data_IF_627987258315
#
_entry.id   IF_627987258315
#
_cell.length_a   1.000
_cell.length_b   1.000
_cell.length_c   1.000
_cell.angle_alpha   90.00
_cell.angle_beta   90.00
_cell.angle_gamma   90.00
#
_symmetry.space_group_name_H-M   'P 1'
#
loop_
_entity.id
_entity.type
_entity.pdbx_description
1 polymer ?
#
# COMPACT_ATOMS: atom_id res chain seq x y z
N UNK A 1 9.15 -43.64 49.07
CA UNK A 1 7.91 -42.77 48.48
C UNK A 1 8.68 -42.37 47.92
N UNK A 2 8.13 -42.63 46.74
CA UNK A 2 8.67 -41.30 44.75
C UNK A 2 7.76 -41.02 44.88
N UNK A 3 8.44 -39.33 44.79
CA UNK A 3 7.66 -38.48 44.10
C UNK A 3 8.07 -38.25 43.14
N UNK A 4 7.40 -38.65 42.15
CA UNK A 4 7.27 -38.11 40.61
C UNK A 4 6.67 -37.37 40.48
N UNK A 5 7.06 -36.67 39.76
CA UNK A 5 7.36 -34.92 39.62
C UNK A 5 6.86 -34.70 38.17
N UNK A 6 6.34 -35.59 37.38
CA UNK A 6 6.15 -34.91 35.98
C UNK A 6 5.25 -34.04 35.71
N UNK A 7 5.75 -32.46 35.59
CA UNK A 7 4.71 -31.64 35.33
C UNK A 7 5.09 -31.29 34.03
N UNK A 8 4.21 -32.19 33.16
CA UNK A 8 4.14 -32.00 31.66
C UNK A 8 3.69 -30.72 31.35
N UNK A 9 4.17 -29.61 31.48
CA UNK A 9 3.91 -27.87 30.87
C UNK A 9 3.58 -28.15 29.84
N UNK A 10 2.10 -28.70 29.80
CA UNK A 10 1.68 -28.31 28.22
C UNK A 10 2.01 -26.84 27.70
N UNK A 11 2.77 -26.08 27.13
CA UNK A 11 2.56 -25.05 26.79
C UNK A 11 1.35 -24.94 25.34
N UNK A 12 0.45 -24.06 26.56
CA UNK A 12 -0.62 -23.50 24.95
C UNK A 12 -0.30 -22.92 24.04
N UNK A 13 -0.14 -23.59 22.87
CA UNK A 13 0.70 -23.13 21.78
C UNK A 13 -0.75 -21.82 21.60
N UNK A 14 -0.38 -21.03 21.34
CA UNK A 14 -1.34 -19.77 21.45
C UNK A 14 -2.17 -20.32 19.89
N UNK A 15 -3.32 -19.77 19.74
CA UNK A 15 -4.01 -20.59 19.02
C UNK A 15 -3.76 -18.80 17.86
N UNK A 16 -3.73 -17.65 18.12
CA UNK A 16 -3.60 -16.62 17.62
C UNK A 16 -2.06 -15.88 17.60
N UNK A 17 -2.03 -15.76 16.95
CA UNK A 17 -0.62 -14.89 17.03
C UNK A 17 -0.61 -13.79 16.23
N UNK A 18 0.72 -12.05 16.23
CA UNK A 18 0.14 -11.07 15.72
C UNK A 18 0.33 -11.64 14.40
N UNK A 19 -0.12 -10.64 13.20
CA UNK A 19 0.30 -10.81 11.90
C UNK A 19 1.55 -10.23 11.77
N UNK A 20 2.22 -10.27 10.94
CA UNK A 20 3.60 -10.16 10.51
C UNK A 20 4.13 -8.21 10.18
N UNK A 21 2.76 -8.69 9.04
CA UNK A 21 2.29 -7.46 8.15
C UNK A 21 1.55 -6.61 8.67
N UNK A 22 0.87 -6.67 9.58
CA UNK A 22 -0.62 -5.76 10.33
C UNK A 22 -0.85 -6.40 10.99
N UNK A 23 -1.53 -4.72 12.06
CA UNK A 23 -1.89 -5.39 13.56
C UNK A 23 -2.46 -6.38 13.62
N UNK A 24 -3.70 -7.00 12.73
CA UNK A 24 -4.74 -8.14 12.60
C UNK A 24 -3.94 -9.16 13.14
N UNK A 25 -4.44 -10.22 14.22
CA UNK A 25 -4.36 -11.33 14.55
C UNK A 25 -4.29 -12.63 13.36
N UNK A 26 -3.11 -13.10 13.62
CA UNK A 26 -3.35 -14.37 12.81
C UNK A 26 -3.36 -15.29 13.45
N UNK A 27 -4.27 -16.38 12.89
CA UNK A 27 -4.39 -17.95 13.61
C UNK A 27 -3.33 -18.61 12.93
N UNK A 28 -2.91 -19.55 14.21
CA UNK A 28 -1.09 -19.97 14.29
C UNK A 28 -1.65 -21.41 13.03
N UNK A 29 -1.99 -21.62 12.07
CA UNK A 29 -2.21 -22.15 11.29
C UNK A 29 -0.77 -22.44 10.36
N UNK A 30 -0.66 -23.84 10.01
CA UNK A 30 0.77 -23.45 9.56
C UNK A 30 0.71 -23.22 7.99
N UNK A 31 -0.44 -23.33 7.10
CA UNK A 31 -0.38 -22.55 5.64
C UNK A 31 -0.30 -20.98 5.54
N UNK A 32 -0.32 -20.53 7.30
CA UNK A 32 0.06 -18.69 7.05
C UNK A 32 1.33 -18.71 7.91
N UNK A 33 2.51 -20.00 8.01
CA UNK A 33 3.44 -19.41 8.57
C UNK A 33 4.41 -19.14 7.18
N UNK A 34 5.30 -18.11 7.27
CA UNK A 34 5.91 -17.72 6.20
C UNK A 34 7.24 -17.72 6.75
N UNK A 35 8.37 -17.84 6.27
CA UNK A 35 9.70 -17.62 6.64
C UNK A 35 10.17 -16.32 5.80
N UNK A 36 10.57 -15.26 7.41
CA UNK A 36 11.11 -13.93 6.83
C UNK A 36 12.80 -14.32 7.06
N UNK A 37 13.25 -13.81 5.59
CA UNK A 37 14.51 -13.49 5.62
C UNK A 37 15.34 -11.76 6.08
N UNK A 38 15.52 -11.78 6.90
CA UNK A 38 16.10 -10.66 7.13
C UNK A 38 17.05 -9.96 6.50
N UNK A 39 17.40 -8.37 6.23
CA UNK A 39 18.85 -8.27 5.53
C UNK A 39 20.04 -8.32 6.45
N UNK A 40 20.01 -9.04 7.84
CA UNK A 40 20.52 -8.70 8.91
C UNK A 40 20.16 -9.79 9.92
N UNK A 41 21.19 -10.87 9.91
CA UNK A 41 20.32 -12.24 11.64
C UNK A 41 19.80 -13.07 10.59
N UNK A 42 19.33 -14.12 11.82
CA UNK A 42 18.62 -15.50 11.16
C UNK A 42 17.61 -15.08 10.58
N UNK A 43 16.94 -16.16 9.74
CA UNK A 43 15.73 -16.78 8.91
C UNK A 43 15.42 -17.03 10.38
N UNK A 44 13.77 -16.72 10.39
CA UNK A 44 12.54 -16.98 11.21
C UNK A 44 11.29 -17.21 10.57
N UNK A 45 10.19 -18.05 11.16
CA UNK A 45 9.13 -18.30 10.93
C UNK A 45 8.34 -16.90 11.39
N UNK A 46 7.41 -16.43 10.69
CA UNK A 46 6.56 -15.43 11.04
C UNK A 46 4.86 -15.57 10.40
N UNK A 47 3.85 -14.83 11.13
CA UNK A 47 2.70 -15.71 10.51
C UNK A 47 2.17 -14.73 10.22
N UNK A 48 1.01 -14.71 9.01
CA UNK A 48 0.65 -14.06 8.11
C UNK A 48 -1.18 -13.60 8.54
N UNK A 49 -1.78 -12.92 9.01
CA UNK A 49 -3.48 -13.11 8.76
C UNK A 49 -3.83 -13.30 7.85
N UNK A 50 -5.15 -13.94 7.41
CA UNK A 50 -5.39 -14.57 5.68
C UNK A 50 -5.70 -13.41 4.78
N UNK A 51 -5.97 -12.27 5.28
CA UNK A 51 -5.86 -11.28 3.91
C UNK A 51 -4.57 -10.80 3.56
N UNK A 52 -3.50 -10.86 4.44
CA UNK A 52 -1.96 -10.61 4.10
C UNK A 52 -1.68 -12.23 3.48
N UNK A 53 -1.64 -12.73 3.27
CA UNK A 53 -1.33 -14.09 3.05
C UNK A 53 -1.78 -14.10 1.63
N UNK A 54 -3.24 -13.42 1.29
CA UNK A 54 -3.93 -13.55 0.31
C UNK A 54 -3.45 -12.86 -1.00
N UNK A 55 -3.49 -11.34 -0.22
CA UNK A 55 -3.43 -10.10 -1.08
C UNK A 55 -1.69 -9.75 -1.61
N UNK A 56 -0.89 -9.97 -0.87
CA UNK A 56 0.45 -9.65 -1.09
C UNK A 56 0.98 -10.42 -2.37
N UNK A 57 1.73 -9.50 -3.06
CA UNK A 57 2.54 -9.92 -4.17
C UNK A 57 3.20 -11.21 -4.48
N UNK A 58 3.92 -11.12 -3.36
CA UNK A 58 4.32 -12.70 -3.04
C UNK A 58 3.58 -13.80 -2.33
N UNK A 59 2.37 -13.91 -2.23
CA UNK A 59 1.59 -14.67 -2.04
C UNK A 59 1.83 -16.34 -2.21
N UNK A 60 2.73 -16.72 -3.41
CA UNK A 60 2.79 -17.52 -3.47
C UNK A 60 4.04 -18.45 -3.25
N UNK A 61 4.90 -17.41 -2.82
CA UNK A 61 6.09 -17.78 -2.09
C UNK A 61 6.29 -18.04 -0.75
N UNK A 62 6.60 -18.80 0.09
CA UNK A 62 6.94 -19.38 1.27
C UNK A 62 7.99 -18.22 2.29
N UNK A 63 7.50 -17.12 1.27
CA UNK A 63 8.58 -16.71 2.11
C UNK A 63 9.05 -14.75 1.79
N UNK A 64 8.29 -14.19 2.72
CA UNK A 64 8.34 -12.71 2.79
C UNK A 64 9.56 -11.86 1.89
N UNK A 65 9.84 -10.86 1.15
CA UNK A 65 10.11 -9.97 0.81
C UNK A 65 9.85 -8.68 0.78
N UNK A 66 10.72 -7.77 0.15
CA UNK A 66 10.60 -6.20 -0.13
C UNK A 66 9.77 -6.01 -0.65
N UNK A 67 8.96 -6.77 -1.62
CA UNK A 67 7.77 -5.85 -2.22
C UNK A 67 7.19 -6.16 -1.20
N UNK A 68 6.49 -7.48 -0.15
CA UNK A 68 5.65 -7.60 0.51
C UNK A 68 5.27 -6.35 1.37
N UNK A 69 6.36 -5.51 2.27
CA UNK A 69 6.75 -4.35 2.68
C UNK A 69 6.17 -3.34 1.73
N UNK A 70 6.78 -3.13 0.62
CA UNK A 70 6.41 -1.71 0.00
C UNK A 70 4.47 -1.83 -0.76
N UNK A 71 3.95 -3.20 -0.53
CA UNK A 71 2.48 -3.19 -0.86
C UNK A 71 1.73 -3.17 0.21
N UNK A 72 2.38 -3.15 1.47
CA UNK A 72 1.81 -3.25 2.99
C UNK A 72 1.25 -1.92 2.97
N UNK A 73 2.70 -1.34 2.77
CA UNK A 73 3.08 0.22 3.19
C UNK A 73 1.78 1.00 1.72
N UNK A 74 1.35 0.60 0.78
CA UNK A 74 1.22 0.65 -0.02
C UNK A 74 -0.37 0.80 0.26
N UNK A 75 -0.64 -0.28 0.40
CA UNK A 75 -2.16 -0.44 1.08
C UNK A 75 -3.02 -0.04 1.87
N UNK A 76 -1.98 0.27 3.14
CA UNK A 76 -2.40 1.12 4.01
C UNK A 76 -2.85 2.26 3.79
N UNK A 77 -1.45 2.92 2.79
CA UNK A 77 -1.13 4.85 2.28
C UNK A 77 -2.76 4.80 1.77
N UNK A 78 -2.99 4.09 0.75
CA UNK A 78 -4.25 4.11 -0.46
C UNK A 78 -5.09 4.45 0.40
N UNK A 79 -5.60 2.98 1.37
CA UNK A 79 -7.11 3.08 2.19
C UNK A 79 -6.96 3.97 3.28
N UNK A 80 -5.91 5.11 3.71
CA UNK A 80 -5.79 5.86 4.45
C UNK A 80 -6.51 7.40 3.65
N UNK A 81 -5.21 7.67 2.34
CA UNK A 81 -5.92 8.48 1.60
C UNK A 81 -7.77 8.16 1.31
N UNK A 82 -8.21 7.80 0.20
CA UNK A 82 -9.05 7.22 0.25
C UNK A 82 -10.02 7.66 0.95
N UNK A 83 -9.93 7.37 2.70
CA UNK A 83 -11.02 7.67 3.91
C UNK A 83 -10.62 9.28 3.75
N UNK A 84 -9.31 9.47 3.63
CA UNK A 84 -9.32 11.18 4.10
C UNK A 84 -10.37 12.04 2.96
N UNK A 85 -10.31 11.46 1.71
CA UNK A 85 -10.76 11.82 0.48
C UNK A 85 -11.94 11.95 0.82
N UNK A 86 -12.57 10.75 1.50
CA UNK A 86 -14.31 10.56 1.47
C UNK A 86 -14.52 11.52 2.85
N UNK A 87 -14.17 11.47 3.20
CA UNK A 87 -14.90 12.16 4.57
C UNK A 87 -14.31 13.95 4.37
N UNK A 88 -13.71 14.30 3.40
CA UNK A 88 -12.97 15.46 3.13
C UNK A 88 -11.98 15.95 3.88
N UNK A 89 -11.60 15.33 4.56
CA UNK A 89 -10.30 15.43 5.24
C UNK A 89 -8.69 16.12 4.34
N UNK A 90 -9.01 15.76 3.49
CA UNK A 90 -7.96 15.60 2.22
C UNK A 90 -8.44 16.05 0.77
N UNK A 91 -8.48 17.36 0.65
CA UNK A 91 -8.51 18.01 -0.64
C UNK A 91 -7.76 17.70 -1.73
N UNK A 92 -7.74 16.88 -2.81
CA UNK A 92 -6.69 16.64 -3.65
C UNK A 92 -6.62 18.11 -4.13
N UNK A 93 -5.16 18.31 -4.88
CA UNK A 93 -4.76 19.10 -5.83
C UNK A 93 -5.46 19.20 -7.12
N UNK A 94 -6.12 20.16 -7.98
CA UNK A 94 -6.35 19.81 -9.28
C UNK A 94 -5.40 19.36 -10.01
N UNK A 95 -4.17 18.92 -10.18
CA UNK A 95 -3.46 18.13 -10.38
C UNK A 95 -3.01 16.89 -10.16
N UNK A 96 -3.50 16.63 -9.03
CA UNK A 96 -3.53 15.16 -7.96
C UNK A 96 -4.71 14.51 -8.98
N UNK A 97 -6.06 15.41 -8.94
CA UNK A 97 -7.33 14.30 -10.06
C UNK A 97 -6.63 14.18 -11.20
N UNK A 98 -5.85 15.18 -11.92
CA UNK A 98 -5.80 14.80 -13.50
C UNK A 98 -4.55 13.19 -13.44
N UNK A 99 -3.62 13.42 -12.50
CA UNK A 99 -2.59 12.62 -12.37
C UNK A 99 -3.33 11.18 -12.09
N UNK A 100 -4.73 11.17 -11.47
CA UNK A 100 -5.19 9.94 -11.16
C UNK A 100 -5.98 9.51 -12.47
N UNK A 101 -6.58 10.32 -12.94
CA UNK A 101 -6.94 10.08 -14.57
C UNK A 101 -5.85 9.58 -15.08
N UNK A 102 -5.11 10.20 -15.70
CA UNK A 102 -3.92 9.49 -16.47
C UNK A 102 -3.64 8.34 -15.92
N UNK A 103 -3.22 7.92 -14.53
CA UNK A 103 -2.88 6.80 -14.24
C UNK A 103 -3.94 5.78 -14.15
N UNK A 104 -5.35 6.18 -14.17
CA UNK A 104 -6.74 4.90 -14.41
C UNK A 104 -6.60 4.75 -15.91
N UNK A 105 -6.25 5.58 -16.94
CA UNK A 105 -5.92 5.36 -18.65
C UNK A 105 -4.37 4.66 -18.75
N UNK A 106 -3.37 4.44 -17.82
CA UNK A 106 -2.43 3.80 -18.04
C UNK A 106 -2.46 2.50 -17.97
N UNK A 107 -1.41 1.91 -18.99
CA UNK A 107 -1.05 0.56 -18.31
C UNK A 107 -0.07 0.58 -17.22
N UNK A 108 -0.92 -0.76 -16.65
CA UNK A 108 -0.41 -0.96 -14.70
C UNK A 108 1.07 -1.61 -15.31
N UNK A 109 1.87 -1.71 -15.96
CA UNK A 109 3.36 -1.69 -16.07
C UNK A 109 4.13 -1.20 -15.03
N UNK A 110 5.10 -1.89 -14.33
CA UNK A 110 6.44 -1.29 -13.81
C UNK A 110 6.97 0.41 -14.85
N UNK A 111 7.17 -0.49 -15.89
CA UNK A 111 8.15 0.83 -17.22
C UNK A 111 6.54 1.92 -16.94
N UNK A 112 5.82 1.51 -17.91
CA UNK A 112 4.73 2.68 -17.53
C UNK A 112 4.40 3.78 -16.43
N UNK A 113 4.48 2.82 -15.47
CA UNK A 113 4.01 4.03 -14.11
C UNK A 113 4.97 4.94 -13.67
N UNK A 114 6.63 4.00 -13.87
CA UNK A 114 7.56 4.87 -13.85
C UNK A 114 7.86 6.19 -14.68
N UNK A 115 7.73 5.91 -15.78
CA UNK A 115 7.66 7.20 -16.75
C UNK A 115 6.27 8.07 -16.71
N UNK A 116 5.55 7.64 -16.09
CA UNK A 116 4.40 8.94 -15.87
C UNK A 116 4.76 9.36 -14.40
N UNK A 117 5.50 8.95 -13.21
CA UNK A 117 5.77 9.24 -12.17
C UNK A 117 7.04 10.18 -12.35
N UNK A 118 7.82 10.07 -13.08
CA UNK A 118 9.25 10.69 -14.12
C UNK A 118 8.34 12.27 -14.30
N UNK A 119 7.31 11.69 -14.99
CA UNK A 119 7.11 13.11 -16.19
C UNK A 119 6.00 13.74 -15.00
N UNK A 120 5.70 13.74 -13.62
CA UNK A 120 4.83 14.09 -12.93
C UNK A 120 5.67 15.22 -12.81
N UNK A 121 4.08 16.33 -12.82
CA UNK A 121 4.38 18.15 -12.30
C UNK A 121 4.92 18.27 -10.97
N UNK A 122 6.31 18.90 -10.98
CA UNK A 122 6.81 18.90 -9.47
C UNK A 122 6.08 19.07 -8.58
N UNK A 123 4.55 20.19 -8.62
CA UNK A 123 3.63 20.54 -7.85
C UNK A 123 3.01 19.09 -7.11
N UNK A 124 3.15 17.74 -7.44
CA UNK A 124 2.32 17.06 -7.26
C UNK A 124 3.77 16.16 -5.98
N UNK A 125 4.59 16.71 -6.11
CA UNK A 125 5.50 16.35 -4.39
C UNK A 125 5.11 17.20 -3.94
N UNK A 126 4.41 17.86 -3.39
CA UNK A 126 4.20 18.41 -2.81
C UNK A 126 2.46 18.17 -1.69
N UNK A 127 2.29 17.22 -2.72
CA UNK A 127 1.14 16.70 -2.69
C UNK A 127 1.50 15.47 -1.63
N UNK A 128 -0.36 14.56 -1.86
CA UNK A 128 -0.27 13.43 -0.50
C UNK A 128 -0.09 12.04 -2.07
N UNK A 129 -0.48 12.30 -3.24
CA UNK A 129 -0.56 11.01 -3.99
C UNK A 129 0.57 10.16 -4.67
N UNK A 130 1.34 11.88 -5.14
CA UNK A 130 2.85 11.06 -5.57
C UNK A 130 3.77 10.25 -4.93
N UNK A 131 4.00 10.96 -3.48
CA UNK A 131 4.90 10.36 -2.25
C UNK A 131 4.25 9.02 -1.72
N UNK A 132 2.99 8.75 -1.79
CA UNK A 132 2.24 7.36 -1.66
C UNK A 132 2.91 6.26 -2.50
N UNK A 133 3.01 6.75 -4.06
CA UNK A 133 3.16 6.35 -4.87
C UNK A 133 4.85 6.14 -5.11
N UNK A 134 4.98 6.70 -5.58
CA UNK A 134 6.63 6.77 -5.40
C UNK A 134 7.58 5.47 -4.73
N UNK A 135 7.94 4.45 -5.67
CA UNK A 135 8.77 3.62 -5.18
C UNK A 135 8.07 2.56 -5.06
N UNK A 136 7.39 2.44 -4.06
CA UNK A 136 5.96 1.17 -3.51
C UNK A 136 5.32 0.84 -4.77
N UNK A 137 4.87 1.77 -5.52
CA UNK A 137 4.13 1.31 -6.65
C UNK A 137 5.06 0.26 -7.72
N UNK A 138 5.88 0.76 -7.91
CA UNK A 138 6.93 0.17 -8.73
C UNK A 138 7.45 -0.96 -8.25
N UNK A 139 7.68 -1.20 -7.36
CA UNK A 139 8.21 -2.05 -6.92
C UNK A 139 7.72 -3.51 -6.49
N UNK A 140 6.08 -3.55 -6.34
CA UNK A 140 4.81 -3.90 -6.41
C UNK A 140 4.33 -4.09 -7.84
N UNK A 141 4.26 -3.38 -8.78
CA UNK A 141 4.40 -3.69 -10.40
C UNK A 141 5.61 -4.79 -11.20
N UNK A 142 6.63 -5.04 -10.17
CA UNK A 142 7.80 -5.31 -10.84
C UNK A 142 8.02 -7.22 -10.21
N UNK A 143 6.49 -7.33 -9.32
CA UNK A 143 6.20 -8.46 -8.55
C UNK A 143 4.81 -9.17 -9.06
N UNK A 144 4.26 -8.03 -9.54
CA UNK A 144 2.60 -8.68 -9.60
C UNK A 144 1.83 -8.15 -11.27
N UNK A 145 1.52 -8.37 -11.50
CA UNK A 145 0.69 -8.82 -12.92
C UNK A 145 -0.18 -6.75 -12.83
N UNK A 146 -0.48 -6.11 -13.97
CA UNK A 146 -1.32 -5.08 -13.90
C UNK A 146 -2.77 -5.40 -13.09
N UNK A 147 -3.16 -6.52 -12.95
CA UNK A 147 -4.86 -7.20 -12.84
C UNK A 147 -4.87 -7.70 -10.90
N UNK A 148 -3.66 -7.73 -10.40
CA UNK A 148 -3.48 -8.43 -9.30
C UNK A 148 -4.13 -7.87 -8.57
N UNK A 149 -4.52 -8.86 -7.47
CA UNK A 149 -5.54 -8.38 -6.47
C UNK A 149 -4.29 -7.29 -5.20
N UNK A 150 -2.91 -7.54 -5.24
CA UNK A 150 -2.50 -6.87 -4.49
C UNK A 150 -2.80 -4.99 -4.40
N UNK A 151 -3.15 -4.99 -6.37
CA UNK A 151 -3.10 -3.65 -6.67
C UNK A 151 -4.37 -2.94 -6.47
N UNK A 152 -5.39 -3.47 -5.93
CA UNK A 152 -6.74 -3.59 -5.84
C UNK A 152 -7.03 -2.21 -4.76
N UNK A 153 -6.20 -1.60 -3.63
CA UNK A 153 -6.66 -0.59 -2.92
C UNK A 153 -6.33 0.77 -3.30
N UNK A 154 -5.05 0.51 -4.22
CA UNK A 154 -4.33 1.74 -4.98
C UNK A 154 -5.13 1.70 -6.37
N UNK A 155 -5.84 0.85 -6.79
CA UNK A 155 -6.87 1.33 -8.09
C UNK A 155 -8.04 1.68 -7.13
N UNK A 156 -8.70 1.39 -6.22
CA UNK A 156 -9.61 1.84 -6.10
C UNK A 156 -9.67 3.60 -5.07
N UNK A 157 -8.40 4.03 -4.35
CA UNK A 157 -8.12 5.55 -4.65
C UNK A 157 -8.28 6.16 -5.95
N UNK A 158 -7.60 5.86 -7.28
CA UNK A 158 -7.62 6.30 -8.51
C UNK A 158 -8.54 6.49 -8.59
N UNK A 159 -9.41 5.42 -8.58
CA UNK A 159 -10.88 5.75 -9.19
C UNK A 159 -11.73 6.75 -8.78
N UNK A 160 -11.90 6.72 -7.10
CA UNK A 160 -12.54 7.58 -6.33
C UNK A 160 -11.84 8.85 -6.31
N UNK A 161 -10.72 9.33 -7.22
CA UNK A 161 -10.13 10.57 -7.39
C UNK A 161 -10.44 10.53 -8.59
N UNK A 162 -10.28 10.25 -9.82
CA UNK A 162 -10.65 10.19 -11.26
C UNK A 162 -12.61 10.83 -11.59
N UNK A 163 -12.95 9.69 -10.74
CA UNK A 163 -14.66 10.35 -10.81
C UNK A 163 -15.07 11.19 -10.64
N UNK A 164 -14.81 12.07 -9.10
CA UNK A 164 -14.46 13.03 -8.39
C UNK A 164 -14.30 14.55 -9.33
N UNK A 165 -15.27 15.49 -9.75
CA UNK A 165 -14.99 16.42 -10.24
C UNK A 165 -13.69 17.23 -9.70
N UNK A 166 -12.83 17.46 -10.89
CA UNK A 166 -11.75 18.25 -10.19
C UNK A 166 -12.17 19.70 -9.63
N UNK A 167 -11.65 20.07 -8.47
CA UNK A 167 -11.86 21.56 -8.10
C UNK A 167 -11.65 22.52 -9.36
N UNK A 168 -12.36 23.48 -9.88
CA UNK A 168 -12.00 24.30 -10.45
C UNK A 168 -11.19 25.22 -10.27
N UNK A 169 -10.36 25.75 -10.95
CA UNK A 169 -8.80 26.67 -10.46
C UNK A 169 -9.71 28.07 -10.22
N UNK A 170 -9.62 28.46 -9.03
CA UNK A 170 -10.33 30.39 -8.73
C UNK A 170 -9.60 30.73 -10.20
N UNK A 171 -10.07 31.22 -10.87
CA UNK A 171 -10.07 32.28 -12.08
C UNK A 171 -9.71 33.77 -11.45
N UNK A 172 -10.20 34.25 -10.21
CA UNK A 172 -10.04 35.63 -9.47
C UNK A 172 -8.78 35.52 -9.29
N UNK A 173 -7.34 35.00 -9.34
CA UNK A 173 -6.23 34.89 -9.41
C UNK A 173 -5.34 35.96 -10.13
N UNK A 174 -5.59 35.76 -11.55
CA UNK A 174 -5.42 36.15 -12.73
C UNK A 174 -5.70 37.72 -13.70
N UNK A 175 -6.42 38.45 -12.74
CA UNK A 175 -6.92 39.01 -13.30
C UNK A 175 -6.33 40.79 -12.52
N UNK A 176 -4.93 40.65 -12.34
CA UNK A 176 -3.84 41.76 -11.41
C UNK A 176 -2.93 42.33 -12.75
N UNK A 177 -4.57 43.17 -13.43
CA UNK A 177 -3.72 43.51 -14.75
C UNK A 177 -3.00 44.67 -14.06
N UNK A 178 -1.69 45.04 -14.22
CA UNK A 178 -0.98 46.49 -13.76
C UNK A 178 -1.51 47.98 -14.11
N UNK A 179 -1.94 48.66 -12.75
CA UNK A 179 -2.11 50.03 -13.36
C UNK A 179 -0.92 50.48 -14.63
N UNK A 180 -1.52 50.74 -16.03
CA UNK A 180 -0.62 51.59 -16.83
C UNK A 180 -0.51 53.09 -16.24
N UNK A 181 0.32 53.62 -15.64
CA UNK A 181 0.27 55.26 -15.09
C UNK A 181 1.86 55.61 -16.06
#
# INVERSE_FOLDING_TARGET
MTLSVDRVQRHLVPTVLPCHLCPEPAPALPELAVTLRPAIGPERTVWLCRFCQDTRPGRDRPVLGGADWSWRGLNRGAAALRTAFATGQWVPLPAEHRFAEALRRARWTESSVRDLLRRADPALRTGRLVPLLQDALTVVLAHAPAGDVSLREVRRLIDALAAAPAPVPDRSARAGRPPVG
#
